data_IF_266624286080
#
_entry.id   IF_266624286080
#
_cell.length_a   1.000
_cell.length_b   1.000
_cell.length_c   1.000
_cell.angle_alpha   90.00
_cell.angle_beta   90.00
_cell.angle_gamma   90.00
#
_symmetry.space_group_name_H-M   'P 1'
#
loop_
_entity.id
_entity.type
_entity.pdbx_description
1 polymer ?
#
# COMPACT_ATOMS: atom_id res chain seq x y z
N UNK A 1 -16.82 -24.76 20.42
CA UNK A 1 -16.38 -24.11 22.17
C UNK A 1 -16.94 -24.83 23.08
N UNK A 2 -16.78 -24.82 24.09
CA UNK A 2 -17.14 -25.23 25.09
C UNK A 2 -18.21 -24.02 25.76
N UNK A 3 -19.54 -24.69 26.42
CA UNK A 3 -20.08 -23.74 26.69
C UNK A 3 -19.88 -22.66 28.11
N UNK A 4 -20.35 -21.95 27.83
CA UNK A 4 -19.31 -20.43 28.63
C UNK A 4 -18.21 -20.12 28.24
N UNK A 5 -17.32 -20.77 27.62
CA UNK A 5 -16.22 -20.37 27.02
C UNK A 5 -16.50 -18.83 25.77
N UNK A 6 -15.80 -17.94 26.51
CA UNK A 6 -15.48 -16.79 25.57
C UNK A 6 -14.14 -16.98 24.47
N UNK A 7 -14.11 -16.05 23.46
CA UNK A 7 -13.16 -15.93 22.06
C UNK A 7 -13.76 -15.30 21.41
N UNK A 8 -12.69 -14.84 19.98
CA UNK A 8 -12.80 -14.43 19.38
C UNK A 8 -12.45 -15.52 17.67
N UNK A 9 -13.75 -14.86 16.94
CA UNK A 9 -13.27 -15.63 15.49
C UNK A 9 -11.82 -15.04 14.76
N UNK A 10 -10.66 -16.19 14.12
CA UNK A 10 -10.00 -15.60 13.26
C UNK A 10 -9.98 -15.90 11.68
N UNK A 11 -11.00 -14.71 11.50
CA UNK A 11 -11.58 -14.89 9.69
C UNK A 11 -10.75 -15.23 9.04
N UNK A 12 -9.12 -14.58 9.44
CA UNK A 12 -8.38 -14.27 8.30
C UNK A 12 -6.71 -13.82 8.76
N UNK A 13 -5.62 -14.17 8.29
CA UNK A 13 -4.51 -13.77 9.01
C UNK A 13 -4.02 -13.00 7.78
N UNK A 14 -3.57 -12.21 7.62
CA UNK A 14 -2.62 -11.58 6.94
C UNK A 14 -1.30 -11.70 6.94
N UNK A 15 -1.05 -12.17 5.49
CA UNK A 15 0.30 -12.95 5.42
C UNK A 15 1.27 -11.72 5.49
N UNK A 16 2.65 -12.87 6.29
CA UNK A 16 3.09 -11.94 6.62
C UNK A 16 3.82 -11.08 8.30
N UNK A 17 2.28 -10.83 8.84
CA UNK A 17 2.36 -10.78 10.02
C UNK A 17 2.47 -11.53 10.65
N UNK A 18 3.02 -10.94 12.08
CA UNK A 18 2.95 -11.65 13.60
C UNK A 18 1.76 -13.29 13.47
N UNK A 19 1.43 -13.03 13.27
CA UNK A 19 0.24 -14.57 13.23
C UNK A 19 0.62 -15.41 12.17
N UNK A 20 0.96 -15.08 11.05
CA UNK A 20 1.38 -15.76 9.92
C UNK A 20 2.31 -17.14 10.42
N UNK A 21 1.70 -18.68 10.17
CA UNK A 21 2.27 -19.66 10.30
C UNK A 21 1.97 -20.09 11.81
N UNK A 22 1.67 -19.22 12.50
CA UNK A 22 0.78 -19.71 14.19
C UNK A 22 -0.61 -19.76 14.60
N UNK A 23 -1.14 -18.66 13.73
CA UNK A 23 -2.37 -18.58 14.00
C UNK A 23 -3.11 -19.15 12.40
N UNK A 24 -4.38 -19.83 12.55
CA UNK A 24 -5.47 -20.61 11.47
C UNK A 24 -6.72 -19.68 11.25
N UNK A 25 -7.18 -19.42 9.97
CA UNK A 25 -8.28 -19.20 10.04
C UNK A 25 -9.30 -20.43 10.47
N UNK A 26 -10.22 -20.19 11.30
CA UNK A 26 -11.02 -21.00 11.54
C UNK A 26 -10.51 -21.20 13.40
N UNK A 27 -9.52 -20.74 13.94
CA UNK A 27 -9.34 -20.76 14.68
C UNK A 27 -10.35 -19.65 15.64
N UNK A 28 -10.07 -20.02 17.24
CA UNK A 28 -11.07 -18.92 18.20
C UNK A 28 -10.15 -18.78 19.40
N UNK A 29 -9.64 -17.14 19.38
CA UNK A 29 -8.58 -16.68 19.97
C UNK A 29 -9.58 -16.92 21.39
N UNK A 30 -9.11 -17.62 22.56
CA UNK A 30 -9.45 -17.53 24.15
C UNK A 30 -8.78 -16.96 25.19
N UNK A 31 -7.93 -17.02 24.89
CA UNK A 31 -6.64 -15.99 25.77
C UNK A 31 -5.76 -15.41 25.16
N UNK A 32 -4.78 -14.58 25.56
CA UNK A 32 -3.80 -13.62 25.37
C UNK A 32 -2.74 -13.37 26.88
N UNK A 33 -1.83 -13.84 27.17
CA UNK A 33 -1.57 -14.64 28.60
C UNK A 33 -2.39 -15.00 28.87
N UNK A 34 -2.39 -14.62 30.68
CA UNK A 34 -3.14 -15.22 30.93
C UNK A 34 -4.90 -14.59 31.34
N UNK A 35 -5.12 -13.52 30.50
CA UNK A 35 -5.85 -13.02 30.25
C UNK A 35 -7.15 -13.84 29.35
N UNK A 36 -8.12 -13.85 29.63
CA UNK A 36 -9.24 -14.71 29.28
C UNK A 36 -10.39 -13.60 28.38
N UNK A 37 -9.88 -13.94 26.69
CA UNK A 37 -10.86 -12.82 25.82
C UNK A 37 -12.93 -13.70 26.02
N UNK A 38 -13.31 -12.93 25.91
CA UNK A 38 -14.79 -12.96 26.04
C UNK A 38 -15.07 -12.95 24.37
N UNK A 39 -16.50 -12.73 24.40
CA UNK A 39 -16.96 -13.22 23.07
C UNK A 39 -16.92 -11.49 22.77
N UNK A 40 -17.06 -10.28 22.80
CA UNK A 40 -16.98 -9.52 22.80
C UNK A 40 -15.29 -8.65 22.44
N UNK A 41 -14.55 -9.88 22.38
CA UNK A 41 -13.11 -9.33 22.20
C UNK A 41 -12.46 -8.95 23.45
N UNK A 42 -12.80 -8.65 24.75
CA UNK A 42 -12.77 -8.11 25.74
C UNK A 42 -11.75 -8.80 26.81
N UNK A 43 -10.66 -8.38 27.50
CA UNK A 43 -10.07 -8.63 28.78
C UNK A 43 -10.29 -7.84 29.75
N UNK A 44 -10.13 -8.65 31.10
CA UNK A 44 -10.21 -7.84 32.41
C UNK A 44 -8.43 -7.31 32.49
N UNK A 45 -8.39 -6.37 32.87
CA UNK A 45 -7.47 -5.61 33.07
C UNK A 45 -7.19 -4.88 34.42
N UNK A 46 -7.46 -6.16 35.52
CA UNK A 46 -7.93 -5.34 36.83
C UNK A 46 -9.21 -5.17 36.86
N UNK A 47 -10.09 -3.91 37.53
CA UNK A 47 -10.91 -3.56 37.50
C UNK A 47 -11.56 -2.93 36.11
N UNK A 48 -11.38 -2.57 34.70
CA UNK A 48 -11.25 -2.15 33.82
C UNK A 48 -11.43 -3.71 32.97
N UNK A 49 -12.60 -3.30 31.58
CA UNK A 49 -12.26 -3.85 30.46
C UNK A 49 -11.53 -3.35 29.48
N UNK A 50 -10.76 -3.83 28.86
CA UNK A 50 -10.04 -3.40 27.66
C UNK A 50 -9.90 -4.55 26.43
N UNK A 51 -9.98 -3.72 25.36
CA UNK A 51 -9.39 -4.64 24.42
C UNK A 51 -8.27 -5.60 24.22
N UNK A 52 -8.43 -6.80 23.67
CA UNK A 52 -7.56 -8.01 23.56
C UNK A 52 -5.91 -7.48 23.33
N UNK A 53 -5.95 -6.61 22.21
CA UNK A 53 -4.97 -6.37 21.49
C UNK A 53 -4.01 -5.73 21.79
N UNK A 54 -4.60 -4.76 23.21
CA UNK A 54 -3.71 -4.35 24.13
C UNK A 54 -2.32 -4.50 24.49
N UNK A 55 -2.96 -5.98 24.98
CA UNK A 55 -1.12 -6.93 25.14
C UNK A 55 -0.77 -6.79 24.04
N UNK A 56 -0.86 -6.80 22.78
CA UNK A 56 0.44 -6.82 21.75
C UNK A 56 0.87 -4.92 21.76
N UNK A 57 0.12 -4.41 22.14
CA UNK A 57 0.52 -2.73 21.89
C UNK A 57 0.91 -2.39 22.72
N UNK A 58 1.02 -2.88 23.39
CA UNK A 58 2.38 -2.67 25.26
C UNK A 58 3.32 -3.23 25.01
N UNK A 59 3.96 -3.95 23.62
CA UNK A 59 5.34 -5.03 23.38
C UNK A 59 6.09 -4.24 22.20
N UNK A 60 6.98 -4.60 22.55
CA UNK A 60 7.97 -4.23 21.07
C UNK A 60 8.44 -5.32 20.45
N UNK A 61 8.57 -5.03 19.05
CA UNK A 61 8.78 -6.11 18.08
C UNK A 61 10.03 -6.95 18.34
N UNK A 62 9.38 -8.34 18.25
CA UNK A 62 10.44 -9.21 19.35
C UNK A 62 10.08 -9.93 19.83
N UNK A 63 9.24 -9.01 20.60
CA UNK A 63 8.87 -9.79 22.13
C UNK A 63 7.49 -10.90 21.76
N UNK A 64 7.40 -11.98 22.64
CA UNK A 64 6.61 -13.07 22.42
C UNK A 64 5.67 -12.75 23.45
N UNK A 65 4.48 -13.32 22.52
CA UNK A 65 3.08 -13.52 23.17
C UNK A 65 2.56 -14.87 23.33
N UNK A 66 1.90 -15.31 24.54
CA UNK A 66 1.11 -16.42 24.88
C UNK A 66 -0.03 -16.34 24.39
N UNK A 67 -0.82 -17.19 23.13
CA UNK A 67 -2.15 -17.50 22.98
C UNK A 67 -2.70 -18.42 23.70
N UNK A 68 -3.66 -18.92 23.51
CA UNK A 68 -4.56 -20.06 23.52
C UNK A 68 -5.69 -19.71 22.96
N UNK A 69 -5.94 -20.63 21.78
CA UNK A 69 -6.82 -20.82 21.05
C UNK A 69 -7.90 -22.59 20.82
N UNK A 70 -8.70 -22.19 20.35
CA UNK A 70 -9.59 -23.71 20.54
C UNK A 70 -9.49 -23.48 18.77
N UNK A 71 -9.32 -24.66 18.85
CA UNK A 71 -8.49 -25.38 17.10
C UNK A 71 -9.17 -26.70 17.08
N UNK A 72 -10.13 -27.51 15.74
CA UNK A 72 -10.76 -28.74 15.82
C UNK A 72 -10.82 -29.24 16.89
N UNK A 73 -11.79 -28.77 17.90
CA UNK A 73 -11.92 -29.60 19.36
C UNK A 73 -11.29 -29.49 20.23
N UNK A 74 -10.07 -28.66 20.36
CA UNK A 74 -9.06 -28.85 21.32
C UNK A 74 -8.69 -27.11 21.56
N UNK A 75 -8.09 -27.20 23.10
CA UNK A 75 -7.34 -26.02 23.42
C UNK A 75 -5.75 -26.17 22.86
N UNK A 76 -5.31 -25.64 22.03
CA UNK A 76 -4.10 -25.07 21.64
C UNK A 76 -3.21 -24.15 22.70
N UNK A 77 -2.19 -24.22 23.01
CA UNK A 77 -1.40 -23.02 23.78
C UNK A 77 -0.56 -22.56 22.46
N UNK A 78 -0.11 -21.32 22.11
CA UNK A 78 0.77 -21.00 20.74
C UNK A 78 1.69 -19.91 21.24
N UNK A 79 2.79 -19.83 20.55
CA UNK A 79 4.07 -18.22 21.11
C UNK A 79 3.37 -17.88 19.85
N UNK A 80 3.32 -16.71 20.00
CA UNK A 80 2.98 -15.35 18.47
C UNK A 80 4.67 -14.11 18.60
N UNK A 81 5.49 -14.16 18.26
CA UNK A 81 6.66 -13.71 17.97
C UNK A 81 6.18 -11.98 17.45
N UNK A 82 6.16 -11.03 17.82
CA UNK A 82 5.50 -9.86 17.28
C UNK A 82 6.42 -9.61 16.27
N UNK A 83 6.34 -9.04 15.14
CA UNK A 83 7.35 -8.65 13.83
C UNK A 83 6.68 -7.40 13.69
N UNK A 84 7.89 -6.56 12.88
CA UNK A 84 6.96 -5.04 12.04
C UNK A 84 5.88 -5.26 11.47
N UNK A 85 5.36 -4.72 11.26
CA UNK A 85 3.75 -4.50 10.23
C UNK A 85 4.24 -5.24 8.87
N UNK A 86 3.69 -6.08 8.59
CA UNK A 86 4.43 -6.61 7.03
C UNK A 86 3.76 -5.08 5.62
N UNK A 87 3.59 -4.59 5.92
CA UNK A 87 2.94 -3.07 5.42
C UNK A 87 4.16 -2.30 5.56
N UNK A 88 4.33 -2.14 4.00
CA UNK A 88 5.55 -0.61 3.55
C UNK A 88 5.73 0.39 4.34
N UNK A 89 6.17 1.58 3.95
CA UNK A 89 6.37 2.71 4.14
C UNK A 89 5.31 3.36 4.09
N UNK A 90 4.53 2.67 2.57
CA UNK A 90 3.65 3.72 1.91
C UNK A 90 2.20 3.79 2.63
N UNK A 91 2.21 2.89 3.92
CA UNK A 91 0.90 2.40 4.68
C UNK A 91 1.01 3.20 6.20
N UNK A 92 2.19 3.71 6.09
CA UNK A 92 2.60 5.09 7.22
C UNK A 92 2.39 6.60 7.25
N UNK A 93 1.92 7.24 7.68
CA UNK A 93 2.50 8.60 7.95
C UNK A 93 3.87 8.66 7.70
N UNK A 94 4.43 9.57 6.88
CA UNK A 94 5.88 10.07 6.34
C UNK A 94 5.50 11.59 6.63
N UNK A 95 6.91 11.94 7.70
CA UNK A 95 6.84 13.33 8.32
C UNK A 95 7.97 13.88 7.72
N UNK A 96 9.13 13.56 7.74
CA UNK A 96 10.47 14.14 7.60
C UNK A 96 11.30 13.50 6.32
N UNK A 97 10.21 13.19 5.08
CA UNK A 97 11.20 12.44 3.87
C UNK A 97 9.97 13.25 3.08
N UNK A 98 11.25 13.59 1.76
CA UNK A 98 10.94 14.20 0.58
C UNK A 98 10.58 12.85 -0.08
N UNK A 99 8.79 13.09 -0.66
CA UNK A 99 8.14 11.93 -1.65
C UNK A 99 8.91 11.81 -2.73
N UNK A 100 8.80 10.14 -3.31
CA UNK A 100 9.71 9.54 -4.31
C UNK A 100 9.03 10.74 -5.11
N UNK A 101 8.95 10.75 -6.71
CA UNK A 101 8.50 11.18 -7.77
C UNK A 101 9.00 11.42 -9.58
N UNK A 102 8.46 10.69 -10.25
CA UNK A 102 8.80 10.98 -11.46
C UNK A 102 8.26 11.69 -12.36
N UNK A 103 8.66 12.35 -13.36
CA UNK A 103 8.15 13.68 -14.37
C UNK A 103 8.21 12.85 -15.76
N UNK A 104 7.51 12.68 -16.44
CA UNK A 104 7.61 12.55 -18.23
C UNK A 104 6.57 13.11 -18.71
N UNK A 105 6.95 13.96 -19.99
CA UNK A 105 6.00 14.62 -20.63
C UNK A 105 5.03 15.76 -19.65
N UNK A 106 5.38 16.53 -18.96
CA UNK A 106 4.73 16.91 -18.23
C UNK A 106 3.33 16.31 -17.38
N UNK A 107 3.93 14.86 -17.31
CA UNK A 107 2.93 14.00 -16.20
C UNK A 107 3.70 14.34 -14.61
N UNK A 108 3.23 14.02 -13.88
CA UNK A 108 3.69 13.81 -12.59
C UNK A 108 3.46 12.85 -11.58
N UNK A 109 4.32 11.51 -11.92
CA UNK A 109 4.06 10.50 -10.94
C UNK A 109 4.63 10.25 -9.34
N UNK A 110 3.73 9.67 -8.56
CA UNK A 110 4.54 9.21 -7.10
C UNK A 110 4.31 8.03 -6.84
N UNK A 111 4.63 7.64 -6.07
CA UNK A 111 3.91 6.07 -5.35
C UNK A 111 3.05 6.97 -4.68
N UNK A 112 1.50 6.06 -4.59
CA UNK A 112 0.64 6.19 -3.51
C UNK A 112 1.00 5.67 -2.10
N UNK A 113 0.51 6.53 -1.43
CA UNK A 113 1.42 6.19 0.03
C UNK A 113 -0.15 7.21 1.32
N UNK A 114 0.03 6.46 2.28
CA UNK A 114 -1.11 7.38 3.24
C UNK A 114 -1.00 9.18 3.44
N UNK A 115 -0.40 9.81 2.96
CA UNK A 115 -0.07 10.99 3.63
C UNK A 115 -1.56 11.39 2.00
N UNK A 116 -0.77 11.12 0.95
CA UNK A 116 -1.88 11.39 -0.44
C UNK A 116 -2.60 10.87 0.14
N UNK A 117 -3.56 9.94 0.10
CA UNK A 117 -4.82 10.02 0.73
C UNK A 117 -5.45 10.44 1.50
N UNK A 118 -4.41 10.91 2.45
CA UNK A 118 -5.68 11.94 3.38
C UNK A 118 -5.34 13.28 3.43
N UNK A 119 -5.19 13.63 2.30
CA UNK A 119 -4.88 15.11 2.00
C UNK A 119 -6.55 15.33 1.48
N UNK A 120 -6.78 15.99 1.66
CA UNK A 120 -8.33 16.88 1.16
C UNK A 120 -8.18 16.73 -0.07
N UNK A 121 -9.62 15.92 -0.41
CA UNK A 121 -10.51 15.59 -1.74
C UNK A 121 -9.83 14.12 -2.35
N UNK A 122 -8.70 13.46 -1.77
CA UNK A 122 -7.82 12.84 -2.56
C UNK A 122 -8.73 11.09 -1.98
N UNK A 123 -9.30 11.33 -0.50
CA UNK A 123 -10.05 9.91 -0.59
C UNK A 123 -11.02 9.53 -1.13
N UNK A 124 -10.53 8.77 -2.47
CA UNK A 124 -11.71 8.18 -3.65
C UNK A 124 -11.49 7.03 -3.59
N UNK A 125 -12.63 6.17 -3.82
CA UNK A 125 -12.73 4.38 -3.77
C UNK A 125 -11.68 3.87 -4.49
N UNK A 126 -11.35 4.18 -5.51
CA UNK A 126 -10.37 3.53 -6.52
C UNK A 126 -9.13 3.67 -5.62
N UNK A 127 -8.54 4.52 -5.09
CA UNK A 127 -7.22 4.89 -4.25
C UNK A 127 -7.23 4.35 -2.64
N UNK A 128 -8.52 4.61 -1.88
CA UNK A 128 -8.86 4.00 -1.06
C UNK A 128 -8.33 2.28 -1.10
N UNK A 129 -9.27 1.63 -1.96
CA UNK A 129 -9.48 0.58 -2.65
C UNK A 129 -8.30 -0.23 -2.74
N UNK A 130 -7.11 0.00 -3.95
CA UNK A 130 -5.81 0.05 -3.93
C UNK A 130 -4.67 -0.19 -2.59
N UNK A 131 -4.94 1.11 -1.93
CA UNK A 131 -4.11 1.37 -0.71
C UNK A 131 -4.70 -0.04 0.19
N UNK A 132 -6.37 -0.56 0.72
CA UNK A 132 -6.04 -1.02 1.23
C UNK A 132 -6.29 -3.05 1.44
N UNK A 133 -7.26 -2.48 -0.09
CA UNK A 133 -7.40 -3.92 -0.40
C UNK A 133 -6.39 -5.07 -0.67
N UNK A 134 -5.23 -4.69 -1.58
CA UNK A 134 -4.26 -4.83 -2.01
C UNK A 134 -3.01 -5.49 -1.38
N UNK A 135 -2.49 -4.19 -0.20
CA UNK A 135 -1.89 -4.63 0.39
C UNK A 135 -2.55 -5.05 1.58
N UNK A 136 -3.79 -5.44 2.28
CA UNK A 136 -4.01 -5.92 3.57
C UNK A 136 -4.74 -7.32 2.94
N UNK A 137 -5.57 -7.71 1.99
CA UNK A 137 -6.49 -8.61 1.52
C UNK A 137 -5.59 -9.21 0.18
N UNK A 138 -5.05 -8.80 -0.56
CA UNK A 138 -4.23 -9.77 -1.50
C UNK A 138 -2.63 -9.13 -1.52
N UNK A 139 -1.93 -9.46 -0.64
CA UNK A 139 -0.05 -9.47 -0.68
C UNK A 139 0.22 -10.54 -1.98
N UNK A 140 -0.22 -11.23 -2.40
CA UNK A 140 0.31 -12.27 -3.52
C UNK A 140 -0.18 -11.86 -4.89
N UNK A 141 -0.85 -10.93 -4.84
CA UNK A 141 -1.06 -9.88 -6.39
C UNK A 141 -0.47 -8.71 -6.14
N UNK A 142 0.44 -8.28 -4.69
CA UNK A 142 0.95 -7.22 -4.67
C UNK A 142 2.19 -6.59 -5.52
N UNK A 143 2.06 -5.32 -6.08
CA UNK A 143 2.88 -4.70 -6.56
C UNK A 143 3.49 -4.40 -5.31
N UNK A 144 5.12 -4.04 -6.35
CA UNK A 144 5.88 -3.18 -4.89
C UNK A 144 5.32 -1.58 -4.95
N UNK A 145 4.99 -1.15 -5.45
CA UNK A 145 4.20 0.87 -5.15
C UNK A 145 2.76 -0.03 -6.11
N UNK A 146 1.74 1.13 -6.03
CA UNK A 146 0.93 1.85 -6.51
C UNK A 146 1.20 3.18 -6.91
N UNK A 147 1.35 2.75 -8.29
CA UNK A 147 1.72 4.31 -9.27
C UNK A 147 0.31 5.22 -9.52
N UNK A 148 0.38 6.40 -9.04
CA UNK A 148 -1.09 7.35 -9.58
C UNK A 148 -0.08 8.36 -10.62
N UNK A 149 -0.54 9.06 -11.30
CA UNK A 149 -0.42 10.76 -11.73
C UNK A 149 -1.39 11.47 -10.72
N UNK A 150 -0.36 12.51 -10.35
CA UNK A 150 -1.40 13.31 -9.30
C UNK A 150 -1.40 14.43 -10.29
N UNK A 151 -0.51 15.21 -11.09
CA UNK A 151 -0.95 16.73 -11.93
C UNK A 151 -0.28 16.14 -12.33
N UNK A 152 -0.35 17.24 -13.72
CA UNK A 152 0.43 17.55 -15.23
C UNK A 152 -0.02 18.81 -15.58
N UNK A 153 1.38 18.97 -15.60
CA UNK A 153 2.46 19.99 -16.35
C UNK A 153 1.89 20.58 -17.26
N UNK A 154 0.78 21.70 -17.49
CA UNK A 154 0.42 21.66 -19.27
C UNK A 154 1.23 21.64 -20.17
N UNK A 155 1.34 21.31 -21.17
CA UNK A 155 2.31 22.08 -22.39
C UNK A 155 1.60 21.44 -23.54
N UNK A 156 2.03 21.28 -24.75
CA UNK A 156 1.49 20.85 -26.25
C UNK A 156 1.24 19.54 -26.08
N UNK A 157 2.46 18.55 -25.79
CA UNK A 157 2.50 17.31 -25.83
C UNK A 157 1.16 16.84 -25.47
N UNK A 158 0.67 17.28 -23.85
CA UNK A 158 -0.37 16.31 -22.76
C UNK A 158 -1.72 17.32 -23.10
N UNK A 159 -2.09 18.41 -24.14
CA UNK A 159 -3.39 19.02 -24.05
C UNK A 159 -4.50 18.00 -23.79
N UNK A 160 -4.92 18.37 -23.94
CA UNK A 160 -6.20 17.39 -22.64
C UNK A 160 -6.75 16.78 -21.89
N UNK A 161 -5.31 16.84 -20.70
CA UNK A 161 -4.84 16.03 -19.60
C UNK A 161 -4.63 17.02 -18.87
N UNK A 162 -4.64 18.04 -18.76
CA UNK A 162 -4.81 19.16 -17.85
C UNK A 162 -5.28 19.15 -16.29
N UNK A 163 -7.02 18.57 -16.59
CA UNK A 163 -7.01 18.35 -15.07
C UNK A 163 -6.93 17.17 -14.64
N UNK A 164 -6.41 16.54 -15.49
CA UNK A 164 -6.15 14.53 -15.20
C UNK A 164 -5.44 14.55 -13.68
N UNK A 165 -6.16 14.09 -12.80
CA UNK A 165 -5.55 14.28 -11.86
C UNK A 165 -5.89 12.45 -10.68
N UNK A 166 -5.46 11.89 -10.12
CA UNK A 166 -5.85 10.54 -9.35
C UNK A 166 -5.71 9.49 -10.49
N UNK A 167 -4.75 9.62 -11.57
CA UNK A 167 -4.66 8.19 -12.46
C UNK A 167 -4.15 6.96 -11.68
N UNK A 168 -4.39 6.35 -11.37
CA UNK A 168 -3.78 5.10 -11.09
C UNK A 168 -3.28 4.51 -12.41
N UNK A 169 -2.16 4.15 -12.47
CA UNK A 169 -1.27 3.73 -13.96
C UNK A 169 -1.26 1.90 -13.40
N UNK A 170 -2.17 1.15 -14.15
CA UNK A 170 -1.85 -0.40 -14.09
C UNK A 170 -0.90 -1.16 -14.56
N UNK A 171 -0.67 -0.77 -15.94
CA UNK A 171 0.35 -0.64 -17.12
C UNK A 171 0.55 0.30 -17.82
N UNK A 172 1.95 0.16 -18.61
CA UNK A 172 2.50 1.24 -19.94
C UNK A 172 2.18 0.01 -20.75
N UNK A 173 1.89 0.83 -22.03
CA UNK A 173 1.73 -0.35 -23.36
C UNK A 173 1.62 -1.69 -23.16
N UNK A 174 0.51 -1.72 -22.14
CA UNK A 174 0.11 -3.13 -21.98
C UNK A 174 0.66 -4.01 -20.62
N UNK A 175 1.92 -3.72 -20.50
CA UNK A 175 3.08 -4.33 -19.54
C UNK A 175 2.64 -3.83 -18.38
N UNK A 176 2.41 -4.40 -17.09
CA UNK A 176 2.03 -4.26 -15.82
C UNK A 176 3.33 -3.47 -15.32
N UNK A 177 3.26 -2.05 -14.77
CA UNK A 177 3.81 -1.03 -13.47
C UNK A 177 3.73 -1.82 -12.30
N UNK A 178 4.86 -2.12 -11.91
CA UNK A 178 5.09 -2.73 -10.46
C UNK A 178 5.65 -1.78 -9.53
N UNK A 179 6.40 -0.40 -9.90
CA UNK A 179 6.28 0.69 -8.93
C UNK A 179 6.92 1.72 -9.79
N UNK A 180 6.86 2.89 -8.88
CA UNK A 180 7.06 4.17 -9.72
C UNK A 180 8.96 4.12 -10.21
N UNK A 181 9.88 3.42 -9.51
CA UNK A 181 11.27 3.04 -10.60
C UNK A 181 11.15 2.53 -11.46
N UNK A 182 10.50 1.38 -11.37
CA UNK A 182 9.65 0.53 -12.72
C UNK A 182 9.48 1.14 -13.88
N UNK A 183 8.52 2.17 -13.68
CA UNK A 183 7.63 3.00 -14.87
C UNK A 183 9.23 3.48 -15.48
N UNK A 184 9.42 4.43 -14.48
CA UNK A 184 11.02 5.41 -15.18
C UNK A 184 11.54 4.48 -16.03
N UNK A 185 12.28 3.04 -15.80
CA UNK A 185 12.84 2.55 -16.55
C UNK A 185 12.48 1.46 -17.26
N UNK A 186 10.91 1.26 -17.46
CA UNK A 186 10.36 1.31 -18.85
C UNK A 186 10.04 2.24 -20.06
N UNK A 187 10.25 3.52 -19.26
CA UNK A 187 10.25 4.56 -20.45
C UNK A 187 11.67 5.06 -20.86
N UNK A 188 12.49 5.00 -20.07
CA UNK A 188 14.16 4.84 -20.92
C UNK A 188 14.53 4.22 -21.42
N UNK A 189 13.58 2.80 -21.53
CA UNK A 189 14.44 1.54 -22.02
C UNK A 189 13.27 1.62 -23.58
N UNK A 190 12.14 2.58 -23.40
CA UNK A 190 11.51 2.72 -24.97
C UNK A 190 12.62 3.12 -26.01
N UNK A 191 12.29 2.63 -27.10
CA UNK A 191 13.21 3.09 -28.17
C UNK A 191 12.63 4.45 -28.95
N UNK A 192 13.46 5.26 -29.49
CA UNK A 192 13.14 6.20 -30.08
C UNK A 192 11.59 6.61 -30.77
N UNK A 193 11.51 5.63 -31.70
CA UNK A 193 11.14 5.19 -32.89
C UNK A 193 9.56 5.16 -32.43
N UNK A 194 9.21 4.63 -31.46
CA UNK A 194 7.92 4.87 -30.70
C UNK A 194 7.31 5.84 -30.47
N UNK A 195 5.89 5.63 -31.78
CA UNK A 195 4.92 6.52 -31.54
C UNK A 195 4.63 7.35 -30.53
N UNK A 196 3.63 6.22 -29.59
CA UNK A 196 2.92 6.66 -28.56
C UNK A 196 3.28 5.63 -27.20
N UNK A 197 3.17 6.46 -26.68
CA UNK A 197 3.03 5.92 -24.92
C UNK A 197 2.19 6.15 -24.48
N UNK A 198 0.99 4.78 -23.78
CA UNK A 198 0.10 4.84 -23.17
C UNK A 198 -0.15 4.35 -22.16
N UNK A 199 -0.44 5.06 -20.75
CA UNK A 199 -0.44 4.50 -19.48
C UNK A 199 -2.12 4.37 -19.61
N UNK A 200 -2.68 3.23 -18.99
CA UNK A 200 -3.57 2.34 -18.52
C UNK A 200 -3.78 2.39 -16.70
N UNK A 201 -5.22 1.97 -17.10
CA UNK A 201 -5.87 2.29 -15.61
C UNK A 201 -6.92 1.34 -15.67
N UNK A 202 -6.93 0.34 -14.36
CA UNK A 202 -7.99 -0.09 -14.07
C UNK A 202 -9.27 0.26 -13.86
N UNK A 203 -9.51 1.43 -13.46
CA UNK A 203 -10.00 1.97 -12.55
C UNK A 203 -10.47 3.41 -13.58
N UNK A 204 -10.04 3.75 -14.72
CA UNK A 204 -10.64 4.60 -15.79
C UNK A 204 -10.64 4.14 -16.44
N UNK A 205 -11.78 4.37 -17.78
CA UNK A 205 -12.10 4.24 -19.02
C UNK A 205 -11.67 4.36 -20.31
N UNK A 206 -10.69 5.39 -19.88
CA UNK A 206 -10.10 6.35 -21.40
C UNK A 206 -8.64 6.01 -20.81
N UNK A 207 -7.75 5.65 -21.23
CA UNK A 207 -5.97 5.48 -21.15
C UNK A 207 -6.02 7.19 -21.60
N UNK A 208 -4.56 7.30 -21.06
CA UNK A 208 -3.77 8.24 -20.91
C UNK A 208 -2.64 8.39 -22.44
N UNK A 209 -2.43 9.02 -23.40
CA UNK A 209 -1.95 8.96 -24.82
C UNK A 209 -1.36 9.69 -24.51
N UNK A 210 0.21 9.80 -25.00
CA UNK A 210 0.97 10.64 -25.39
C UNK A 210 2.03 10.37 -26.77
N UNK A 211 2.17 11.10 -27.41
CA UNK A 211 3.23 11.35 -28.22
C UNK A 211 4.73 11.11 -27.36
N UNK A 212 5.39 9.99 -27.87
CA UNK A 212 6.50 9.58 -27.32
C UNK A 212 7.89 10.13 -27.33
N UNK A 213 7.80 10.48 -28.76
CA UNK A 213 9.00 11.28 -29.18
C UNK A 213 8.71 12.82 -28.72
N UNK A 214 7.85 13.24 -29.05
CA UNK A 214 7.50 14.71 -28.24
C UNK A 214 7.49 15.02 -27.11
N UNK A 215 7.27 14.01 -25.93
CA UNK A 215 7.26 14.39 -24.71
C UNK A 215 8.42 14.14 -24.32
N UNK A 216 9.67 13.25 -25.00
CA UNK A 216 10.88 12.69 -24.61
C UNK A 216 11.47 14.06 -24.99
N UNK A 217 11.31 14.66 -26.06
CA UNK A 217 12.16 16.09 -26.92
C UNK A 217 12.07 17.49 -25.94
N UNK A 218 9.82 17.53 -25.44
CA UNK A 218 10.04 18.70 -24.77
C UNK A 218 10.19 18.54 -23.26
N UNK A 219 10.69 17.31 -22.67
CA UNK A 219 10.47 17.46 -21.39
C UNK A 219 11.55 17.98 -20.66
N UNK A 220 12.74 18.63 -21.17
CA UNK A 220 13.58 19.41 -20.29
C UNK A 220 13.03 21.02 -20.56
N UNK A 221 12.71 21.36 -21.78
CA UNK A 221 11.64 22.64 -22.20
C UNK A 221 10.46 22.73 -20.80
N UNK A 222 9.89 21.91 -20.95
CA UNK A 222 8.75 21.67 -19.87
C UNK A 222 9.30 21.54 -18.28
N UNK A 223 10.21 20.80 -17.71
CA UNK A 223 10.90 21.08 -16.47
C UNK A 223 10.92 22.50 -15.97
N UNK A 224 12.16 23.37 -16.75
CA UNK A 224 12.71 24.35 -16.96
C UNK A 224 11.63 24.99 -16.99
N UNK A 225 10.85 25.64 -17.46
CA UNK A 225 9.48 26.01 -17.72
C UNK A 225 8.48 26.30 -16.05
N UNK A 226 8.77 25.53 -15.59
CA UNK A 226 7.63 25.30 -13.94
C UNK A 226 9.02 25.31 -13.39
N UNK A 227 10.37 25.42 -13.22
CA UNK A 227 11.01 25.73 -12.29
C UNK A 227 11.80 24.00 -11.93
N UNK A 228 11.59 23.59 -12.33
CA UNK A 228 12.09 22.07 -11.93
C UNK A 228 13.67 21.38 -12.25
N UNK A 229 14.51 21.62 -11.24
CA UNK A 229 15.08 20.78 -11.54
C UNK A 229 15.78 19.56 -12.03
N UNK A 230 15.15 18.43 -10.97
CA UNK A 230 15.33 17.19 -11.18
C UNK A 230 13.82 16.57 -11.86
N UNK A 231 13.52 15.54 -12.56
CA UNK A 231 12.97 15.21 -13.40
C UNK A 231 12.42 13.54 -12.47
N UNK A 232 13.12 13.66 -11.68
CA UNK A 232 12.58 12.14 -10.40
C UNK A 232 13.03 11.82 -9.20
N UNK A 233 12.99 11.96 -8.35
CA UNK A 233 13.92 11.59 -6.88
C UNK A 233 12.92 9.93 -6.46
N UNK A 234 13.98 9.48 -5.93
CA UNK A 234 14.27 8.45 -5.47
C UNK A 234 14.77 7.86 -4.12
N UNK A 235 14.39 7.46 -3.33
CA UNK A 235 14.90 6.56 -2.09
C UNK A 235 16.02 5.63 -2.43
N UNK A 236 17.36 6.26 -2.72
CA UNK A 236 18.52 4.87 -2.23
C UNK A 236 17.70 3.72 -1.47
N UNK A 237 17.39 2.52 -1.81
CA UNK A 237 16.89 1.20 -0.75
C UNK A 237 18.47 0.75 -0.66
N UNK A 238 19.17 1.16 0.83
CA UNK A 238 20.01 0.61 1.50
C UNK A 238 20.00 -0.77 1.43
N UNK A 239 20.28 -1.85 0.99
CA UNK A 239 19.98 -3.12 1.38
C UNK A 239 20.71 -3.75 2.57
#
# INVERSE_FOLDING_TARGET
LPENSGGILVERIVPFSSAAGVLQTGDVLTKIEDLQIDAAGMVNYGEQQVAFYIEAENRQIGDSLKLQVWRNGNFENLTLTLKAPPFGEEMRNSYDKRPEYFIFGGLVFIALNRNYIHSPGNLLPPLAYEHWYREVERPSTRRQQVVILTHVLPASVNSGYTNLHNFIVSSLNHEPVNSLSHLDQMLKKMPLETVHVVFESKWQSLPLVLNFKESFEQHNSILKRYGIEESSYFVSKNH
#
